data_IF_201033767287
#
_entry.id   IF_201033767287
#
_cell.length_a   1.000
_cell.length_b   1.000
_cell.length_c   1.000
_cell.angle_alpha   90.00
_cell.angle_beta   90.00
_cell.angle_gamma   90.00
#
_symmetry.space_group_name_H-M   'P 1'
#
loop_
_entity.id
_entity.type
_entity.pdbx_description
1 polymer ?
#
# COMPACT_ATOMS: atom_id res chain seq x y z
N UNK A 1 7.91 21.21 -11.94
CA UNK A 1 6.68 21.72 -11.45
C UNK A 1 6.56 22.24 -10.27
N UNK A 2 5.97 23.71 -10.01
CA UNK A 2 5.91 24.39 -8.51
C UNK A 2 5.01 23.44 -7.21
N UNK A 3 4.19 22.81 -8.43
CA UNK A 3 3.15 22.31 -6.95
C UNK A 3 3.97 20.80 -6.62
N UNK A 4 4.71 20.11 -7.39
CA UNK A 4 4.88 19.33 -6.56
C UNK A 4 6.32 19.42 -5.64
N UNK A 5 6.69 20.73 -5.65
CA UNK A 5 7.67 21.28 -4.58
C UNK A 5 7.21 21.91 -3.52
N UNK A 6 5.77 22.14 -3.92
CA UNK A 6 5.28 22.45 -2.49
C UNK A 6 4.37 21.20 -1.37
N UNK A 7 4.92 20.11 -1.88
CA UNK A 7 3.69 19.19 -1.25
C UNK A 7 4.83 18.68 -0.18
N UNK A 8 4.14 18.25 1.07
CA UNK A 8 4.93 17.85 2.71
C UNK A 8 5.22 16.03 2.39
N UNK A 9 6.49 16.25 3.20
CA UNK A 9 7.25 15.05 2.61
C UNK A 9 6.53 13.61 2.93
N UNK A 10 5.44 13.13 3.14
CA UNK A 10 4.22 12.42 3.46
C UNK A 10 4.02 12.15 2.08
N UNK A 11 3.97 13.02 0.90
CA UNK A 11 3.95 12.53 -0.21
C UNK A 11 5.04 12.65 -0.74
N UNK A 12 6.07 12.04 -1.05
CA UNK A 12 7.17 11.60 -1.54
C UNK A 12 6.91 10.78 -2.53
N UNK A 13 6.27 9.29 -1.98
CA UNK A 13 6.35 8.73 -3.11
C UNK A 13 5.42 9.19 -4.35
N UNK A 14 4.26 10.12 -3.87
CA UNK A 14 3.37 10.69 -4.95
C UNK A 14 4.36 10.84 -6.07
N UNK A 15 5.20 12.31 -5.45
CA UNK A 15 6.08 13.24 -6.53
C UNK A 15 7.11 12.31 -6.93
N UNK A 16 7.29 11.08 -6.57
CA UNK A 16 8.41 10.10 -7.52
C UNK A 16 7.61 9.65 -8.30
N UNK A 17 6.45 8.79 -8.02
CA UNK A 17 5.55 8.32 -9.22
C UNK A 17 5.23 8.93 -10.21
N UNK A 18 4.75 10.33 -10.02
CA UNK A 18 4.31 11.48 -10.84
C UNK A 18 5.55 11.80 -11.84
N UNK A 19 6.38 11.58 -11.31
CA UNK A 19 7.69 11.81 -12.14
C UNK A 19 8.37 10.35 -12.77
N UNK A 20 7.79 9.56 -12.47
CA UNK A 20 7.95 8.58 -13.25
C UNK A 20 6.94 8.15 -14.37
N UNK A 21 5.86 9.08 -14.47
CA UNK A 21 5.07 8.75 -15.37
C UNK A 21 5.05 9.23 -16.86
N UNK A 22 5.36 8.83 -17.80
CA UNK A 22 5.91 9.33 -19.07
C UNK A 22 4.55 9.03 -20.06
N UNK A 23 3.72 10.09 -20.65
CA UNK A 23 3.97 11.45 -20.68
C UNK A 23 3.27 11.74 -19.36
N UNK A 24 4.04 12.70 -18.79
CA UNK A 24 3.76 13.95 -17.85
C UNK A 24 2.19 13.55 -17.41
N UNK A 25 1.61 13.52 -16.14
CA UNK A 25 0.02 13.52 -16.01
C UNK A 25 -0.11 15.44 -15.70
N UNK A 26 -1.55 15.63 -16.59
CA UNK A 26 -1.46 17.47 -15.92
C UNK A 26 -2.03 17.13 -15.11
N UNK A 27 -2.29 18.38 -13.91
CA UNK A 27 -2.44 18.34 -12.73
C UNK A 27 -3.12 18.27 -11.95
N UNK A 28 -4.63 18.09 -12.69
CA UNK A 28 -5.66 17.72 -11.88
C UNK A 28 -5.63 15.92 -11.86
N UNK A 29 -5.10 15.02 -12.58
CA UNK A 29 -4.25 14.18 -12.15
C UNK A 29 -3.81 13.56 -10.65
N UNK A 30 -2.78 14.90 -10.65
CA UNK A 30 -2.33 14.74 -9.68
C UNK A 30 -2.65 15.17 -8.28
N UNK A 31 -3.79 16.08 -8.08
CA UNK A 31 -4.77 16.45 -7.01
C UNK A 31 -5.60 15.37 -7.23
N UNK A 32 -6.12 14.85 -7.63
CA UNK A 32 -6.96 13.41 -7.72
C UNK A 32 -6.08 12.14 -7.15
N UNK A 33 -4.87 12.31 -7.56
CA UNK A 33 -3.61 11.15 -6.86
C UNK A 33 -3.49 11.38 -5.23
N UNK A 34 -2.84 12.93 -5.47
CA UNK A 34 -2.86 13.66 -3.89
C UNK A 34 -3.95 13.03 -3.39
N UNK A 35 -5.18 13.38 -3.25
CA UNK A 35 -6.81 13.10 -2.22
C UNK A 35 -6.68 11.55 -2.42
N UNK A 36 -6.41 10.81 -3.39
CA UNK A 36 -6.49 9.31 -2.87
C UNK A 36 -5.62 8.80 -2.08
N UNK A 37 -4.38 9.75 -2.32
CA UNK A 37 -3.27 9.03 -1.05
C UNK A 37 -3.91 9.65 0.23
N UNK A 38 -4.09 10.70 0.72
CA UNK A 38 -4.69 11.00 1.57
C UNK A 38 -5.59 10.26 2.41
N UNK A 39 -6.22 9.80 1.56
CA UNK A 39 -7.59 8.89 1.90
C UNK A 39 -7.07 7.34 2.12
N UNK A 40 -6.23 7.04 1.74
CA UNK A 40 -5.36 5.59 1.77
C UNK A 40 -4.54 5.75 2.80
N UNK A 41 -3.46 7.21 3.64
CA UNK A 41 -3.00 7.38 4.73
C UNK A 41 -3.82 7.24 5.84
N UNK A 42 -5.10 8.07 5.93
CA UNK A 42 -5.68 8.33 6.75
C UNK A 42 -6.38 7.03 7.26
N UNK A 43 -6.52 5.87 6.30
CA UNK A 43 -6.95 4.71 6.50
C UNK A 43 -6.08 3.86 6.71
N UNK A 44 -4.48 3.79 6.56
CA UNK A 44 -3.67 2.84 6.76
C UNK A 44 -3.18 3.03 7.44
N UNK A 45 -3.15 3.83 8.81
CA UNK A 45 -3.40 3.95 10.18
C UNK A 45 -4.20 3.04 10.64
N UNK A 46 -5.13 2.16 9.86
CA UNK A 46 -6.22 1.05 10.41
C UNK A 46 -5.94 -0.06 9.65
N UNK A 47 -4.74 0.01 8.22
CA UNK A 47 -4.36 -1.16 7.47
C UNK A 47 -3.74 -2.37 7.97
N UNK A 48 -2.74 -2.07 8.87
CA UNK A 48 -2.06 -2.71 9.56
C UNK A 48 -2.77 -3.72 10.75
N UNK A 49 -3.73 -3.21 10.96
CA UNK A 49 -4.71 -4.03 12.34
C UNK A 49 -5.47 -5.31 11.52
N UNK A 50 -5.29 -5.43 10.28
CA UNK A 50 -6.02 -6.67 9.43
C UNK A 50 -5.44 -7.73 8.88
N UNK A 51 -3.81 -7.29 8.19
CA UNK A 51 -3.26 -8.03 7.99
C UNK A 51 -2.91 -9.31 8.73
N UNK A 52 -3.92 -10.27 9.24
CA UNK A 52 -3.68 -11.85 9.37
C UNK A 52 -3.38 -12.51 8.12
N UNK A 53 -1.86 -12.51 7.71
CA UNK A 53 -1.14 -13.28 7.08
C UNK A 53 -1.97 -14.72 7.20
N UNK A 54 -2.20 -15.40 6.94
CA UNK A 54 -2.76 -16.84 6.60
C UNK A 54 -1.25 -17.49 6.63
N UNK A 55 -0.19 -17.96 7.48
CA UNK A 55 0.70 -18.26 7.19
C UNK A 55 -0.14 -19.87 6.98
N UNK A 56 -0.23 -20.46 5.96
CA UNK A 56 -0.65 -22.05 6.33
C UNK A 56 0.00 -22.57 7.25
N UNK A 57 -0.83 -23.29 8.62
CA UNK A 57 0.11 -23.86 9.25
C UNK A 57 0.02 -25.32 8.86
N UNK A 58 1.22 -25.87 8.59
CA UNK A 58 1.14 -26.69 7.70
C UNK A 58 0.62 -27.61 9.21
N UNK A 59 -0.59 -28.62 8.81
CA UNK A 59 -0.92 -30.05 9.62
C UNK A 59 -0.06 -31.20 9.01
N UNK A 60 0.94 -31.61 9.84
CA UNK A 60 1.73 -32.21 9.90
C UNK A 60 1.63 -33.09 10.87
N UNK A 61 0.60 -33.74 11.31
CA UNK A 61 0.29 -34.91 12.43
C UNK A 61 -0.14 -36.34 12.04
N UNK A 62 0.40 -37.00 11.71
CA UNK A 62 0.78 -38.12 11.20
C UNK A 62 0.86 -39.11 12.41
N UNK A 63 -0.11 -39.41 13.21
CA UNK A 63 -0.17 -40.42 14.35
C UNK A 63 -1.52 -41.86 13.75
N UNK A 64 -0.76 -42.66 12.72
CA UNK A 64 -1.83 -43.27 12.29
C UNK A 64 -0.82 -44.87 13.15
N UNK A 65 -0.60 -45.39 14.36
CA UNK A 65 -0.11 -46.62 14.29
C UNK A 65 -1.01 -47.33 15.52
N UNK A 66 -2.09 -47.96 15.48
CA UNK A 66 -2.50 -48.96 16.28
C UNK A 66 -3.31 -49.99 15.75
N UNK A 67 -2.72 -51.32 16.05
CA UNK A 67 -3.63 -52.23 15.93
C UNK A 67 -2.60 -53.74 17.02
N UNK A 68 -2.91 -53.82 18.13
CA UNK A 68 -3.15 -54.95 18.91
C UNK A 68 -3.68 -56.06 18.45
#
# INVERSE_FOLDING_TARGET
MQFLRGLNDQYVNVRSHVLLMDPLPPITKIFSYVAQQERKLSMSGNFIANVNIGTKQSSINASGSGSN
#
